data_IF_478907857899
#
_entry.id   IF_478907857899
#
_cell.length_a   1.000
_cell.length_b   1.000
_cell.length_c   1.000
_cell.angle_alpha   90.00
_cell.angle_beta   90.00
_cell.angle_gamma   90.00
#
_symmetry.space_group_name_H-M   'P 1'
#
loop_
_entity.id
_entity.type
_entity.pdbx_description
1 polymer ?
#
# COMPACT_ATOMS: atom_id res chain seq x y z
N UNK A 1 -12.26 -13.62 -18.67
CA UNK A 1 -10.57 -13.46 -18.54
C UNK A 1 -10.83 -12.72 -17.18
N UNK A 2 -9.96 -12.85 -15.77
CA UNK A 2 -9.74 -12.36 -14.49
C UNK A 2 -8.85 -11.10 -14.84
N UNK A 3 -9.22 -9.78 -14.07
CA UNK A 3 -8.12 -8.96 -14.61
C UNK A 3 -6.57 -8.90 -13.80
N UNK A 4 -5.44 -8.48 -14.76
CA UNK A 4 -4.29 -8.28 -13.72
C UNK A 4 -3.99 -7.13 -13.09
N UNK A 5 -3.94 -6.58 -12.09
CA UNK A 5 -3.72 -4.86 -11.42
C UNK A 5 -2.32 -5.14 -10.41
N UNK A 6 -1.60 -4.30 -11.34
CA UNK A 6 -0.22 -3.73 -10.56
C UNK A 6 -1.00 -2.96 -9.14
N UNK A 7 -0.20 -3.28 -8.11
CA UNK A 7 -0.46 -2.69 -7.04
C UNK A 7 0.72 -2.84 -6.32
N UNK A 8 1.08 -1.23 -5.92
CA UNK A 8 1.86 0.06 -4.94
C UNK A 8 1.38 0.77 -4.28
N UNK A 9 2.09 1.41 -3.11
CA UNK A 9 1.29 2.12 -2.52
C UNK A 9 2.41 2.96 -1.91
N UNK A 10 2.32 4.49 -1.48
CA UNK A 10 3.33 5.66 -0.86
C UNK A 10 2.22 6.30 -0.10
N UNK A 11 2.68 6.37 1.35
CA UNK A 11 1.65 7.25 2.27
C UNK A 11 3.01 7.66 2.88
N UNK A 12 2.83 9.33 2.83
CA UNK A 12 3.50 10.28 3.85
C UNK A 12 2.72 11.42 3.37
N UNK A 13 3.15 12.09 4.71
CA UNK A 13 2.51 13.83 4.61
C UNK A 13 3.46 14.41 4.98
N UNK A 14 3.84 15.32 4.20
CA UNK A 14 4.55 16.66 4.32
C UNK A 14 4.12 17.75 5.46
N UNK A 15 5.41 18.52 6.06
CA UNK A 15 5.24 19.29 7.46
C UNK A 15 5.73 20.49 6.49
N UNK A 16 5.51 21.49 6.05
CA UNK A 16 6.35 22.71 5.46
C UNK A 16 6.90 23.41 6.59
N UNK A 17 6.40 23.46 7.31
CA UNK A 17 6.83 24.04 8.62
C UNK A 17 7.65 23.72 9.87
N UNK A 18 7.84 22.24 9.53
CA UNK A 18 8.43 21.48 10.43
C UNK A 18 10.06 21.36 10.11
N UNK A 19 11.01 21.74 10.86
CA UNK A 19 12.49 21.59 10.03
C UNK A 19 12.91 20.01 10.28
N UNK A 20 13.70 19.50 9.30
CA UNK A 20 13.75 18.20 9.11
C UNK A 20 13.50 17.65 7.94
N UNK A 21 13.97 16.08 7.98
CA UNK A 21 13.63 15.14 6.28
C UNK A 21 13.45 14.20 6.82
N UNK A 22 12.59 13.70 6.23
CA UNK A 22 12.73 11.58 6.24
C UNK A 22 13.32 11.02 5.42
N UNK A 23 14.52 10.40 5.76
CA UNK A 23 15.21 9.16 5.24
C UNK A 23 14.43 7.97 4.81
N UNK A 24 15.14 7.28 3.91
CA UNK A 24 14.37 5.73 3.69
C UNK A 24 14.34 4.92 4.77
N UNK A 25 14.69 5.18 5.78
CA UNK A 25 15.07 4.30 7.01
C UNK A 25 13.83 4.73 8.08
N UNK A 26 13.10 5.76 7.81
CA UNK A 26 11.82 6.28 8.29
C UNK A 26 10.53 5.61 7.91
N UNK A 27 10.83 4.76 6.70
CA UNK A 27 9.06 4.36 6.13
C UNK A 27 9.41 2.67 6.99
N UNK A 28 8.09 2.43 6.89
CA UNK A 28 7.65 0.94 6.55
C UNK A 28 7.64 0.64 5.48
N UNK A 29 8.36 -0.73 4.89
CA UNK A 29 8.31 -1.18 3.83
C UNK A 29 7.94 -2.19 3.44
N UNK A 30 7.14 -3.03 3.02
CA UNK A 30 6.02 -3.85 2.80
C UNK A 30 6.68 -4.23 1.27
N UNK A 31 7.17 -5.76 0.77
CA UNK A 31 7.54 -6.19 -0.45
C UNK A 31 7.08 -7.02 -0.90
N UNK A 32 6.31 -7.57 -2.10
CA UNK A 32 5.51 -8.30 -2.99
C UNK A 32 4.31 -8.96 -1.84
N UNK A 33 3.80 -10.11 -1.42
CA UNK A 33 3.47 -10.47 -0.87
C UNK A 33 3.05 -10.10 0.39
N UNK A 34 3.93 -9.35 1.20
CA UNK A 34 3.74 -9.01 2.33
C UNK A 34 2.77 -8.01 2.35
N UNK A 35 3.26 -6.81 1.29
CA UNK A 35 1.76 -6.37 1.47
C UNK A 35 0.26 -6.72 1.51
N UNK A 36 -0.19 -8.15 0.79
CA UNK A 36 -1.07 -8.40 1.43
C UNK A 36 -1.60 -9.19 2.47
N UNK A 37 -0.33 -9.02 3.65
CA UNK A 37 -0.42 -9.71 4.96
C UNK A 37 -1.05 -8.67 6.04
N UNK A 38 -1.86 -7.79 5.47
CA UNK A 38 -2.89 -6.50 6.16
C UNK A 38 -3.70 -7.33 6.91
N UNK A 39 -4.26 -7.03 8.08
CA UNK A 39 -5.32 -7.47 8.93
C UNK A 39 -6.74 -6.85 8.16
N UNK A 40 -7.46 -7.76 8.28
CA UNK A 40 -8.99 -7.50 7.26
C UNK A 40 -9.47 -6.56 8.22
N UNK A 41 -10.45 -5.49 7.49
CA UNK A 41 -11.01 -4.24 7.94
C UNK A 41 -9.89 -3.03 8.03
N UNK A 42 -8.63 -2.70 7.27
CA UNK A 42 -8.28 -1.57 7.46
C UNK A 42 -8.75 -0.53 6.70
N UNK A 43 -8.46 0.39 7.25
CA UNK A 43 -9.23 1.70 7.07
C UNK A 43 -8.08 2.74 6.15
N UNK A 44 -7.05 2.07 4.96
CA UNK A 44 -6.34 2.77 4.34
C UNK A 44 -7.15 2.53 2.84
N UNK A 45 -6.86 3.30 1.89
CA UNK A 45 -7.34 2.96 0.59
C UNK A 45 -6.70 1.81 -0.09
N UNK A 46 -5.14 1.35 0.49
CA UNK A 46 -4.61 0.19 0.01
C UNK A 46 -5.52 -1.06 0.42
N UNK A 47 -6.25 -1.19 1.44
CA UNK A 47 -7.27 -2.19 2.31
C UNK A 47 -8.70 -1.76 1.16
N UNK A 48 -9.11 -0.66 0.67
CA UNK A 48 -10.12 -0.68 -0.14
C UNK A 48 -10.30 -1.62 -1.47
N UNK A 49 -8.49 -1.08 -2.16
CA UNK A 49 -8.47 -1.67 -3.43
C UNK A 49 -7.98 -3.08 -3.17
N UNK A 50 -7.74 -3.84 -2.37
CA UNK A 50 -7.29 -5.49 -2.03
C UNK A 50 -8.67 -5.80 -1.84
N UNK A 51 -9.92 -5.20 -1.28
CA UNK A 51 -11.55 -5.68 -0.91
C UNK A 51 -12.15 -5.47 -1.91
N UNK A 52 -12.02 -4.70 -3.11
CA UNK A 52 -12.53 -4.60 -4.54
C UNK A 52 -11.94 -5.78 -5.56
N UNK A 53 -10.70 -5.63 -5.20
CA UNK A 53 -10.10 -7.07 -5.99
C UNK A 53 -10.47 -8.49 -5.44
N UNK A 54 -10.78 -8.48 -4.35
CA UNK A 54 -11.56 -9.80 -3.98
C UNK A 54 -12.93 -10.03 -4.51
N UNK A 55 -13.33 -8.82 -4.63
CA UNK A 55 -14.90 -8.51 -5.12
C UNK A 55 -15.34 -8.83 -6.41
N UNK A 56 -14.32 -8.10 -6.95
CA UNK A 56 -14.59 -8.55 -8.76
C UNK A 56 -13.56 -9.93 -8.87
N UNK A 57 -12.99 -10.68 -8.21
CA UNK A 57 -11.77 -11.33 -9.00
C UNK A 57 -10.47 -11.09 -9.53
N UNK A 58 -10.45 -10.22 -9.29
CA UNK A 58 -8.92 -9.34 -9.99
C UNK A 58 -7.94 -10.16 -9.36
N UNK A 59 -6.98 -10.53 -10.30
CA UNK A 59 -5.28 -11.02 -9.84
C UNK A 59 -4.53 -9.79 -9.80
N UNK A 60 -4.06 -9.47 -8.16
CA UNK A 60 -3.41 -8.50 -7.31
C UNK A 60 -1.85 -8.94 -7.95
N UNK A 61 -1.05 -8.08 -8.68
CA UNK A 61 0.18 -8.63 -8.24
C UNK A 61 0.66 -7.55 -7.41
N UNK A 62 1.02 -7.57 -6.51
CA UNK A 62 1.77 -6.73 -5.27
C UNK A 62 3.46 -6.59 -5.55
N UNK A 63 3.55 -5.36 -5.54
CA UNK A 63 4.94 -4.55 -5.54
C UNK A 63 5.51 -4.07 -4.16
N UNK A 64 4.94 -2.87 -4.07
CA UNK A 64 5.68 -2.46 -2.49
C UNK A 64 4.39 -1.36 -2.12
N UNK A 65 4.33 -1.42 -0.69
CA UNK A 65 3.71 -0.50 -0.11
C UNK A 65 5.38 0.46 1.05
N UNK A 66 5.02 1.76 0.75
CA UNK A 66 5.94 2.40 1.35
C UNK A 66 5.34 3.25 2.51
N UNK A 67 5.47 3.44 3.52
CA UNK A 67 4.20 4.39 4.60
C UNK A 67 5.29 4.83 5.95
N UNK A 68 5.11 6.23 5.96
CA UNK A 68 5.46 6.43 7.19
C UNK A 68 4.36 6.66 8.54
#
# INVERSE_FOLDING_TARGET
>A
MSKRVLLAGLFHETHTFLPGWLGLEDFRIELGDELLQRPEGGDSPMDGVIEVAAKYDWRLLPLVDVRT
#
